data_IF_638059354204
#
_entry.id   IF_638059354204
#
_cell.length_a   1.000
_cell.length_b   1.000
_cell.length_c   1.000
_cell.angle_alpha   90.00
_cell.angle_beta   90.00
_cell.angle_gamma   90.00
#
_symmetry.space_group_name_H-M   'P 1'
#
loop_
_entity.id
_entity.type
_entity.pdbx_description
1 polymer ?
#
# COMPACT_ATOMS: atom_id res chain seq x y z
N UNK A 1 34.58 33.37 15.00
CA UNK A 1 34.13 31.91 14.82
C UNK A 1 33.16 32.31 13.50
N UNK A 2 33.58 32.06 12.62
CA UNK A 2 32.56 32.49 11.13
C UNK A 2 32.38 31.09 10.87
N UNK A 3 30.52 30.86 10.55
CA UNK A 3 30.08 29.35 10.88
C UNK A 3 30.57 28.84 9.00
N UNK A 4 30.69 27.58 8.80
CA UNK A 4 30.97 27.04 7.47
C UNK A 4 29.24 26.53 7.12
N UNK A 5 28.16 27.54 7.44
CA UNK A 5 27.39 26.95 6.82
C UNK A 5 26.47 26.85 5.42
N UNK A 6 27.69 27.69 4.72
CA UNK A 6 27.18 28.47 2.89
C UNK A 6 27.46 27.19 1.87
N UNK A 7 27.98 26.11 2.24
CA UNK A 7 28.12 25.41 1.13
C UNK A 7 27.05 24.18 1.01
N UNK A 8 26.53 24.03 2.49
CA UNK A 8 25.49 23.24 2.09
C UNK A 8 24.06 23.52 1.56
N UNK A 9 24.11 25.29 2.04
CA UNK A 9 22.85 25.74 1.45
C UNK A 9 22.73 25.70 -0.26
N UNK A 10 24.07 26.10 -0.74
CA UNK A 10 24.25 26.09 -2.25
C UNK A 10 24.18 24.27 -3.09
N UNK A 11 24.21 23.60 -2.76
CA UNK A 11 24.12 22.18 -2.97
C UNK A 11 22.49 21.44 -2.31
N UNK A 12 22.28 22.28 -1.56
CA UNK A 12 20.54 21.85 -1.61
C UNK A 12 19.73 22.69 -3.12
N UNK A 13 20.00 23.93 -2.85
CA UNK A 13 19.57 24.47 -4.07
C UNK A 13 20.11 23.82 -5.50
N UNK A 14 21.25 23.83 -5.55
CA UNK A 14 21.79 23.30 -6.82
C UNK A 14 21.09 21.67 -7.31
N UNK A 15 20.46 20.64 -6.24
CA UNK A 15 19.65 19.27 -6.01
C UNK A 15 18.70 19.83 -6.01
N UNK A 16 17.98 21.18 -5.80
CA UNK A 16 16.40 21.63 -6.16
C UNK A 16 16.08 21.92 -7.75
N UNK A 17 17.37 22.71 -7.91
CA UNK A 17 17.46 22.91 -9.15
C UNK A 17 17.22 22.18 -10.87
N UNK A 18 18.03 20.79 -9.90
CA UNK A 18 18.50 19.82 -10.93
C UNK A 18 17.26 18.42 -11.15
N UNK A 19 15.97 18.65 -10.21
CA UNK A 19 15.16 18.01 -10.20
C UNK A 19 14.14 18.60 -10.52
N UNK A 20 13.75 20.01 -10.79
CA UNK A 20 12.82 20.62 -11.17
C UNK A 20 12.91 20.51 -12.47
N UNK A 21 13.84 20.78 -13.43
CA UNK A 21 13.17 20.12 -15.08
C UNK A 21 13.27 18.81 -15.03
N UNK A 22 13.80 17.25 -14.49
CA UNK A 22 13.20 16.43 -14.77
C UNK A 22 11.78 16.23 -14.32
N UNK A 23 11.29 16.98 -13.57
CA UNK A 23 10.09 16.28 -13.48
C UNK A 23 9.05 17.71 -14.69
N UNK A 24 9.43 18.35 -15.20
CA UNK A 24 8.76 18.51 -16.39
C UNK A 24 8.65 18.05 -17.84
N UNK A 25 9.80 17.49 -17.66
CA UNK A 25 10.06 16.09 -19.11
C UNK A 25 9.24 15.30 -18.96
N UNK A 26 8.59 15.10 -17.67
CA UNK A 26 8.26 13.40 -17.46
C UNK A 26 6.58 13.50 -17.57
N UNK A 27 6.22 14.64 -18.33
CA UNK A 27 4.82 14.37 -19.21
C UNK A 27 4.73 13.46 -20.14
N UNK A 28 3.32 12.01 -19.87
CA UNK A 28 3.83 11.51 -21.14
C UNK A 28 2.46 12.51 -21.93
N UNK A 29 3.50 12.71 -23.77
CA UNK A 29 3.28 14.15 -24.60
C UNK A 29 2.85 12.83 -25.87
N UNK A 30 1.61 12.13 -25.95
CA UNK A 30 1.65 11.50 -27.44
C UNK A 30 -0.09 11.37 -27.20
N UNK A 31 -0.35 10.83 -29.18
CA UNK A 31 -1.77 10.81 -29.09
C UNK A 31 -2.60 9.46 -28.30
N UNK A 32 -1.84 8.92 -27.47
CA UNK A 32 -2.43 7.61 -26.97
C UNK A 32 -1.62 7.32 -25.55
N UNK A 33 -2.15 8.85 -24.52
CA UNK A 33 -1.47 9.22 -23.83
C UNK A 33 -2.46 8.84 -22.29
N UNK A 34 -2.32 7.92 -21.49
CA UNK A 34 -3.31 7.87 -20.77
C UNK A 34 -3.63 9.11 -19.64
N UNK A 35 -4.92 10.05 -20.00
CA UNK A 35 -5.00 11.50 -19.07
C UNK A 35 -5.05 10.88 -17.51
N UNK A 36 -5.26 9.14 -16.79
CA UNK A 36 -4.73 9.04 -15.51
C UNK A 36 -3.44 8.78 -15.09
N UNK A 37 -2.57 8.85 -15.83
CA UNK A 37 -1.10 8.72 -16.08
C UNK A 37 -0.17 9.56 -16.78
N UNK A 38 0.10 10.60 -16.11
CA UNK A 38 0.51 11.92 -17.10
C UNK A 38 2.23 11.59 -17.09
N UNK A 39 2.35 10.96 -15.85
CA UNK A 39 3.96 10.70 -15.40
C UNK A 39 4.28 9.03 -16.09
N UNK A 40 3.64 8.71 -16.61
CA UNK A 40 4.10 7.12 -17.33
C UNK A 40 5.58 7.50 -17.90
N UNK A 41 6.17 7.87 -18.04
CA UNK A 41 7.89 7.65 -18.41
C UNK A 41 8.61 7.53 -16.96
N UNK A 42 7.90 8.82 -16.38
CA UNK A 42 8.50 8.72 -14.66
C UNK A 42 8.06 7.11 -13.88
N UNK A 43 7.05 6.52 -13.92
CA UNK A 43 6.29 5.87 -13.35
C UNK A 43 6.76 4.30 -13.65
N UNK A 44 7.14 4.04 -15.14
CA UNK A 44 7.83 2.86 -15.94
C UNK A 44 8.72 3.03 -15.60
N UNK A 45 9.95 3.98 -14.85
CA UNK A 45 11.37 4.27 -14.75
C UNK A 45 10.91 3.21 -13.30
N UNK A 46 10.31 4.01 -12.42
CA UNK A 46 9.99 3.75 -11.40
C UNK A 46 9.49 2.39 -10.62
N UNK A 47 8.76 1.82 -11.59
CA UNK A 47 8.40 0.58 -11.79
C UNK A 47 9.45 -1.07 -11.85
N UNK A 48 9.82 -0.52 -12.93
CA UNK A 48 11.51 -1.13 -13.25
C UNK A 48 12.17 -1.29 -12.08
N UNK A 49 12.77 -0.16 -11.40
CA UNK A 49 13.96 0.23 -10.15
C UNK A 49 13.16 -0.68 -9.24
N UNK A 50 11.57 -0.26 -8.65
CA UNK A 50 10.65 -1.76 -8.09
C UNK A 50 11.21 -3.56 -7.82
N UNK A 51 11.08 -3.14 -9.26
CA UNK A 51 11.11 -4.85 -9.96
C UNK A 51 12.38 -5.06 -9.85
N UNK A 52 13.60 -4.34 -10.14
CA UNK A 52 14.92 -4.80 -9.59
C UNK A 52 15.49 -4.99 -7.97
N UNK A 53 14.40 -5.04 -7.44
CA UNK A 53 14.87 -4.66 -5.89
C UNK A 53 13.68 -5.48 -5.65
N UNK A 54 12.71 -5.76 -6.26
CA UNK A 54 11.85 -7.28 -5.18
C UNK A 54 12.47 -8.33 -6.23
N UNK A 55 12.95 -8.53 -7.36
CA UNK A 55 13.51 -9.78 -7.64
C UNK A 55 15.16 -10.38 -7.20
N UNK A 56 15.75 -8.78 -6.75
CA UNK A 56 17.00 -9.12 -6.36
C UNK A 56 17.28 -9.42 -4.84
N UNK A 57 16.11 -9.02 -4.33
CA UNK A 57 16.13 -9.14 -2.77
C UNK A 57 14.77 -9.74 -1.84
N UNK A 58 13.37 -8.83 -2.34
CA UNK A 58 12.44 -8.99 -1.80
C UNK A 58 11.86 -10.02 -1.84
N UNK A 59 11.94 -10.96 -3.31
CA UNK A 59 11.73 -12.11 -3.80
C UNK A 59 12.21 -13.04 -3.19
N UNK A 60 13.79 -13.13 -2.95
CA UNK A 60 14.43 -14.19 -2.50
C UNK A 60 14.36 -14.49 -1.16
N UNK A 61 13.85 -13.33 -0.05
CA UNK A 61 13.89 -13.18 1.12
C UNK A 61 12.79 -13.73 1.62
N UNK A 62 11.46 -13.53 0.61
CA UNK A 62 10.25 -14.08 0.76
C UNK A 62 10.56 -15.79 0.52
N UNK A 63 10.81 -16.30 -0.43
CA UNK A 63 10.70 -17.51 -1.40
C UNK A 63 11.20 -18.47 0.36
N UNK A 64 12.56 -17.72 0.96
CA UNK A 64 13.16 -18.57 1.94
C UNK A 64 12.46 -18.60 3.00
N UNK A 65 11.39 -17.40 3.64
CA UNK A 65 10.86 -17.44 4.27
C UNK A 65 9.29 -18.90 4.19
N UNK A 66 8.90 -18.43 3.05
CA UNK A 66 8.24 -19.63 2.91
C UNK A 66 8.58 -21.12 2.45
N UNK A 67 9.61 -21.15 2.47
CA UNK A 67 10.57 -22.50 2.73
C UNK A 67 10.89 -23.02 4.00
N UNK A 68 11.11 -22.13 4.96
CA UNK A 68 11.46 -22.16 6.07
C UNK A 68 10.05 -22.01 7.11
N UNK A 69 9.13 -21.53 6.88
CA UNK A 69 8.22 -21.28 7.96
C UNK A 69 7.08 -22.29 7.74
N UNK A 70 6.44 -23.09 8.63
CA UNK A 70 5.27 -24.01 8.19
C UNK A 70 3.95 -22.78 8.11
N UNK A 71 3.31 -23.70 7.22
CA UNK A 71 1.80 -22.81 6.33
C UNK A 71 0.87 -22.29 7.95
N UNK A 72 0.96 -22.91 8.89
CA UNK A 72 0.43 -22.55 9.97
C UNK A 72 0.51 -21.50 11.03
N UNK A 73 2.07 -21.40 10.76
CA UNK A 73 2.73 -19.76 11.34
C UNK A 73 2.54 -18.88 10.51
N UNK A 74 2.91 -19.34 9.28
CA UNK A 74 2.70 -17.89 8.21
C UNK A 74 1.21 -17.56 8.48
N UNK A 75 0.52 -18.56 8.31
CA UNK A 75 -1.12 -18.06 8.39
C UNK A 75 -1.51 -16.94 9.54
N UNK A 76 -0.76 -17.77 11.32
CA UNK A 76 -0.72 -16.90 11.93
C UNK A 76 -0.07 -15.56 12.04
N UNK A 77 0.72 -15.27 11.74
CA UNK A 77 1.57 -14.19 11.40
C UNK A 77 0.90 -13.01 10.47
N UNK A 78 0.50 -13.64 9.39
CA UNK A 78 -0.27 -12.60 8.26
C UNK A 78 -2.04 -12.26 9.18
N UNK A 79 -2.27 -13.22 10.37
CA UNK A 79 -3.76 -13.03 10.78
C UNK A 79 -3.03 -11.39 11.91
N UNK A 80 -2.32 -11.60 12.52
CA UNK A 80 -1.61 -10.52 13.64
C UNK A 80 -1.71 -9.74 12.62
N UNK A 81 -0.75 -9.51 11.69
CA UNK A 81 -0.52 -8.01 10.84
C UNK A 81 -2.03 -7.62 10.24
N UNK A 82 -2.89 -9.01 10.04
CA UNK A 82 -4.20 -8.36 9.66
C UNK A 82 -5.18 -7.75 10.20
N UNK A 83 -5.00 -8.03 11.48
CA UNK A 83 -5.66 -7.16 12.69
C UNK A 83 -5.12 -6.00 13.22
N UNK A 84 -4.02 -5.78 13.44
CA UNK A 84 -3.40 -4.61 13.29
C UNK A 84 -4.09 -3.57 12.19
N UNK A 85 -4.12 -4.46 11.18
CA UNK A 85 -4.67 -3.12 10.06
C UNK A 85 -5.84 -2.89 10.18
N UNK A 86 -7.20 -3.70 10.69
CA UNK A 86 -8.21 -3.82 10.76
C UNK A 86 -8.65 -2.58 11.90
N UNK A 87 -7.64 -2.58 13.03
CA UNK A 87 -7.66 -1.48 14.10
C UNK A 87 -7.72 0.07 13.06
N UNK A 88 -6.84 0.45 12.26
CA UNK A 88 -6.45 1.39 12.11
C UNK A 88 -8.32 1.17 10.36
N UNK A 89 -8.19 0.27 10.07
CA UNK A 89 -9.83 0.05 9.16
C UNK A 89 -11.32 0.02 9.56
N UNK A 90 -10.47 0.12 11.02
CA UNK A 90 -12.26 0.71 11.96
C UNK A 90 -12.87 1.79 12.20
N UNK A 91 -11.02 2.84 11.98
CA UNK A 91 -11.28 4.46 12.58
C UNK A 91 -11.71 5.07 11.18
N UNK A 92 -11.23 4.32 9.89
CA UNK A 92 -11.73 4.90 8.75
C UNK A 92 -13.15 4.44 8.34
N UNK A 93 -13.99 3.32 8.54
CA UNK A 93 -14.68 3.28 8.32
C UNK A 93 -15.64 4.01 9.23
N UNK A 94 -15.21 4.15 10.50
CA UNK A 94 -15.83 5.36 11.23
C UNK A 94 -15.92 6.70 10.73
N UNK A 95 -14.87 7.17 10.32
CA UNK A 95 -14.78 8.61 9.72
C UNK A 95 -15.34 8.23 8.10
N UNK A 96 -15.77 7.57 7.45
CA UNK A 96 -16.66 7.67 6.32
C UNK A 96 -17.98 6.96 6.85
N UNK A 97 -18.40 7.28 7.78
CA UNK A 97 -20.27 7.00 8.67
C UNK A 97 -20.70 5.60 8.20
N UNK A 98 -19.59 4.91 8.04
CA UNK A 98 -20.02 3.37 7.51
C UNK A 98 -20.26 2.29 8.53
N UNK A 99 -21.62 2.58 9.24
CA UNK A 99 -21.59 2.42 10.57
C UNK A 99 -21.63 0.85 10.55
N UNK A 100 -22.20 -0.41 9.80
CA UNK A 100 -22.28 -1.57 9.78
C UNK A 100 -20.46 -2.00 9.69
N UNK A 101 -19.77 -1.56 8.59
CA UNK A 101 -18.60 -2.33 8.24
C UNK A 101 -17.20 -1.33 9.58
N UNK A 102 -17.82 -0.51 10.20
CA UNK A 102 -17.15 0.14 11.53
C UNK A 102 -17.61 -0.99 12.39
N UNK A 103 -18.85 -1.49 12.61
CA UNK A 103 -19.02 -2.62 13.97
C UNK A 103 -18.41 -4.10 13.56
N UNK A 104 -18.29 -4.06 12.57
CA UNK A 104 -17.51 -5.31 11.76
C UNK A 104 -16.41 -5.38 12.02
N UNK A 105 -15.48 -4.29 11.56
CA UNK A 105 -14.39 -4.36 11.91
C UNK A 105 -13.67 -4.01 13.47
N UNK A 106 -14.63 -3.36 14.21
CA UNK A 106 -14.32 -3.07 15.68
C UNK A 106 -14.64 -4.74 16.44
N UNK A 107 -15.74 -5.80 16.05
CA UNK A 107 -15.61 -6.87 16.47
C UNK A 107 -14.89 -8.18 16.09
N UNK A 108 -14.54 -7.63 14.79
CA UNK A 108 -12.98 -8.75 14.12
C UNK A 108 -12.01 -8.24 15.09
N UNK A 109 -11.38 -6.68 15.20
CA UNK A 109 -10.22 -6.64 16.15
C UNK A 109 -10.72 -7.54 17.56
N UNK A 110 -11.68 -7.06 18.10
CA UNK A 110 -12.02 -7.45 19.56
C UNK A 110 -11.81 -9.15 19.52
N UNK A 111 -12.60 -10.01 18.79
CA UNK A 111 -12.97 -10.89 18.75
C UNK A 111 -11.46 -11.99 18.87
N UNK A 112 -10.91 -11.65 17.41
CA UNK A 112 -9.60 -12.05 17.30
C UNK A 112 -8.53 -11.61 18.24
N UNK A 113 -8.40 -11.17 18.76
CA UNK A 113 -7.48 -9.96 19.65
C UNK A 113 -8.30 -11.15 21.43
N UNK A 114 -9.06 -11.46 21.74
CA UNK A 114 -9.86 -12.10 23.14
C UNK A 114 -9.74 -13.05 22.79
N UNK A 115 -9.84 -14.08 21.75
CA UNK A 115 -10.43 -15.59 21.69
C UNK A 115 -9.46 -15.93 20.70
N UNK A 116 -8.44 -15.25 19.81
CA UNK A 116 -7.69 -15.49 18.50
C UNK A 116 -6.37 -15.39 18.99
N UNK A 117 -6.08 -15.41 20.17
CA UNK A 117 -4.27 -15.23 20.80
C UNK A 117 -4.02 -13.74 20.46
N UNK A 118 -4.53 -12.73 20.58
CA UNK A 118 -3.83 -11.34 19.99
C UNK A 118 -3.79 -11.37 18.38
N UNK A 119 -4.79 -11.81 18.02
CA UNK A 119 -5.17 -11.74 16.58
C UNK A 119 -4.54 -12.95 15.54
N UNK A 120 -3.62 -13.75 16.71
CA UNK A 120 -2.76 -14.87 15.58
C UNK A 120 -3.66 -15.77 15.30
N UNK A 121 -4.95 -16.31 15.89
CA UNK A 121 -5.80 -16.99 15.38
C UNK A 121 -7.17 -16.09 14.60
N UNK A 122 -7.58 -16.20 13.59
CA UNK A 122 -9.09 -15.37 12.55
C UNK A 122 -10.55 -16.18 13.44
N UNK A 123 -10.98 -16.27 14.38
CA UNK A 123 -12.21 -16.75 14.67
C UNK A 123 -12.99 -15.38 14.42
N UNK A 124 -13.11 -14.54 14.04
CA UNK A 124 -14.17 -13.33 13.50
C UNK A 124 -14.72 -13.94 11.75
N UNK A 125 -13.78 -14.27 10.77
CA UNK A 125 -14.24 -15.24 10.08
C UNK A 125 -15.02 -16.27 9.91
N UNK A 126 -14.72 -17.38 10.84
CA UNK A 126 -15.73 -18.34 10.73
C UNK A 126 -17.36 -17.37 11.79
N UNK A 127 -16.96 -16.74 11.78
CA UNK A 127 -18.41 -16.37 13.19
C UNK A 127 -19.14 -15.42 11.65
N UNK A 128 -18.37 -15.49 10.38
CA UNK A 128 -19.39 -14.78 9.45
C UNK A 128 -19.23 -13.07 9.88
N UNK A 129 -18.27 -12.57 10.66
CA UNK A 129 -17.60 -10.97 10.39
C UNK A 129 -17.24 -10.37 9.40
N UNK A 130 -17.38 -9.60 8.02
CA UNK A 130 -16.72 -9.62 7.16
C UNK A 130 -15.66 -8.81 7.72
N UNK A 131 -14.53 -8.53 6.52
CA UNK A 131 -13.66 -7.40 6.64
C UNK A 131 -13.77 -6.80 5.75
N UNK A 132 -13.70 -5.62 6.34
CA UNK A 132 -13.56 -3.75 5.63
C UNK A 132 -12.41 -3.34 5.48
N UNK A 133 -11.21 -3.50 4.64
CA UNK A 133 -10.26 -3.27 4.44
C UNK A 133 -10.58 -1.52 4.20
N UNK A 134 -10.24 -0.86 5.35
CA UNK A 134 -9.69 0.87 4.56
C UNK A 134 -8.43 1.85 5.36
N UNK A 135 -8.24 2.72 4.72
CA UNK A 135 -7.10 3.63 4.62
C UNK A 135 -7.63 5.00 4.62
N UNK A 136 -6.33 5.80 4.77
CA UNK A 136 -7.38 7.38 5.09
C UNK A 136 -7.14 7.92 3.16
N UNK A 137 -6.54 6.96 2.56
CA UNK A 137 -6.36 7.70 1.03
C UNK A 137 -8.21 7.08 0.39
N UNK A 138 -8.64 6.56 0.96
CA UNK A 138 -10.27 6.25 0.76
C UNK A 138 -11.02 6.65 1.05
N UNK A 139 -10.46 7.23 2.31
CA UNK A 139 -11.75 8.40 3.61
C UNK A 139 -11.78 9.92 2.98
N UNK A 140 -10.49 10.19 2.36
CA UNK A 140 -10.94 11.25 1.67
C UNK A 140 -11.41 10.94 0.44
N UNK A 141 -11.35 9.82 -0.64
CA UNK A 141 -12.35 9.54 -1.62
C UNK A 141 -13.52 9.44 -1.52
N UNK A 142 -13.96 9.35 -0.53
CA UNK A 142 -15.15 8.93 0.32
C UNK A 142 -15.72 10.72 0.40
N UNK A 143 -15.26 11.17 1.43
CA UNK A 143 -14.86 12.17 1.13
C UNK A 143 -15.11 13.60 -0.09
N UNK A 144 -15.07 12.89 -1.20
CA UNK A 144 -15.10 13.62 -2.42
C UNK A 144 -13.90 14.23 -3.33
N UNK A 145 -12.57 13.96 -2.78
CA UNK A 145 -11.54 14.45 -2.99
C UNK A 145 -11.07 12.97 -4.10
N UNK A 146 -10.43 14.03 -5.28
CA UNK A 146 -10.30 13.02 -6.71
C UNK A 146 -9.22 12.15 -6.12
N UNK A 147 -9.01 10.92 -6.66
CA UNK A 147 -7.70 10.36 -7.35
C UNK A 147 -6.37 10.97 -7.71
N UNK A 148 -6.74 12.06 -8.12
CA UNK A 148 -5.74 12.68 -8.75
C UNK A 148 -4.99 11.04 -9.84
N UNK A 149 -3.74 12.29 -10.32
CA UNK A 149 -3.05 11.44 -11.33
C UNK A 149 -2.41 10.12 -10.82
N UNK A 150 -1.86 8.64 -11.20
CA UNK A 150 -1.14 7.95 -11.11
C UNK A 150 0.28 8.42 -10.86
N UNK A 151 0.67 7.32 -9.55
CA UNK A 151 1.85 7.90 -9.35
C UNK A 151 2.81 6.29 -8.47
N UNK A 152 3.94 6.37 -8.86
CA UNK A 152 4.79 5.41 -8.47
C UNK A 152 5.69 5.68 -7.71
N UNK A 153 5.79 5.26 -6.34
CA UNK A 153 6.50 5.76 -5.05
C UNK A 153 7.69 4.43 -5.23
N UNK A 154 8.82 4.93 -5.16
CA UNK A 154 10.06 4.27 -4.41
C UNK A 154 9.76 3.07 -3.51
N UNK A 155 10.33 2.04 -4.18
CA UNK A 155 9.97 1.23 -2.76
C UNK A 155 8.49 0.96 -2.62
N UNK A 156 7.70 1.57 -2.62
CA UNK A 156 6.18 1.69 -2.09
C UNK A 156 5.40 0.38 -3.00
N UNK A 157 5.71 1.24 -4.12
CA UNK A 157 5.00 0.78 -5.60
C UNK A 157 3.83 1.75 -6.06
N UNK A 158 2.68 1.23 -6.02
CA UNK A 158 1.55 1.56 -7.09
C UNK A 158 1.06 2.77 -6.19
N UNK A 159 0.66 4.35 -6.43
CA UNK A 159 0.12 5.12 -5.99
C UNK A 159 -1.00 6.02 -6.43
N UNK A 160 -1.44 6.86 -5.82
CA UNK A 160 -1.65 8.04 -6.74
C UNK A 160 -1.49 9.55 -5.77
N UNK A 161 -1.84 10.74 -6.69
CA UNK A 161 -1.81 11.90 -5.66
C UNK A 161 -2.25 11.70 -4.42
N UNK A 162 -3.27 11.52 -4.32
CA UNK A 162 -4.34 11.57 -3.15
C UNK A 162 -3.63 10.51 -2.24
N UNK A 163 -3.43 8.93 -2.89
CA UNK A 163 -2.78 8.16 -2.13
C UNK A 163 -1.47 8.53 -1.23
N UNK A 164 -0.53 9.51 -1.98
CA UNK A 164 0.58 9.57 -1.92
C UNK A 164 0.77 10.59 -0.30
N UNK A 165 -0.37 11.46 -0.80
CA UNK A 165 -0.92 12.86 0.49
C UNK A 165 -1.25 12.31 1.74
N UNK A 166 -2.01 11.14 2.05
CA UNK A 166 -2.73 10.10 2.73
C UNK A 166 -1.73 9.62 3.43
N UNK A 167 -0.45 9.10 3.00
CA UNK A 167 0.63 8.14 3.44
C UNK A 167 1.23 8.58 4.87
N UNK A 168 1.62 9.97 5.16
CA UNK A 168 1.71 10.79 6.39
C UNK A 168 0.48 9.95 7.63
N UNK A 169 -0.56 10.08 7.50
CA UNK A 169 -1.81 9.99 8.11
C UNK A 169 -2.17 8.31 8.18
N UNK A 170 -1.86 7.61 7.53
CA UNK A 170 -1.87 6.35 7.40
C UNK A 170 -0.43 5.50 8.45
N UNK A 171 0.44 5.96 8.26
CA UNK A 171 1.84 5.65 8.85
C UNK A 171 1.60 5.97 10.33
N UNK A 172 0.84 7.40 10.77
CA UNK A 172 0.79 7.34 12.19
C UNK A 172 -0.36 6.98 12.47
N UNK A 173 -1.61 6.42 12.24
CA UNK A 173 -3.16 5.36 12.19
C UNK A 173 -2.61 4.17 12.32
N UNK A 174 -1.16 3.54 11.94
CA UNK A 174 -0.28 2.40 11.90
C UNK A 174 0.09 2.05 13.64
N UNK A 175 -0.82 0.98 14.31
CA UNK A 175 -0.38 0.66 15.30
C UNK A 175 0.74 0.31 15.71
N UNK A 176 2.05 -0.22 14.83
CA UNK A 176 3.36 -0.42 14.15
C UNK A 176 4.24 0.70 14.91
N UNK A 177 3.61 2.43 14.43
CA UNK A 177 4.42 3.24 14.07
C UNK A 177 4.34 3.95 15.63
N UNK A 178 3.31 3.43 16.57
CA UNK A 178 3.38 4.10 17.78
C UNK A 178 4.20 3.51 19.06
N UNK A 179 4.87 2.52 18.68
CA UNK A 179 5.86 1.52 19.11
C UNK A 179 7.01 2.38 19.45
N UNK A 180 7.14 3.06 20.27
CA UNK A 180 8.86 4.05 21.31
C UNK A 180 9.82 2.95 20.88
N UNK A 181 9.97 1.79 20.91
CA UNK A 181 11.24 1.19 20.81
C UNK A 181 11.32 0.39 19.83
N UNK A 182 12.58 1.21 19.01
CA UNK A 182 12.70 1.27 17.32
C UNK A 182 13.40 -0.47 17.33
N UNK A 183 14.14 -1.17 17.43
CA UNK A 183 14.33 -2.46 17.12
C UNK A 183 12.91 -3.09 16.67
N UNK A 184 12.10 -3.25 18.12
CA UNK A 184 10.60 -3.66 18.02
C UNK A 184 10.08 -2.83 16.57
N UNK A 185 10.07 -1.73 16.67
CA UNK A 185 8.95 -1.31 15.75
C UNK A 185 9.53 -1.69 14.35
N UNK A 186 11.09 -2.09 13.83
CA UNK A 186 11.66 -2.13 13.10
C UNK A 186 11.28 -3.73 12.07
N UNK A 187 11.68 -4.28 13.14
CA UNK A 187 11.36 -5.53 12.91
C UNK A 187 9.96 -6.47 12.92
N UNK A 188 9.11 -5.13 13.36
CA UNK A 188 7.83 -5.78 13.15
C UNK A 188 7.16 -5.29 12.08
N UNK A 189 7.60 -4.03 11.76
CA UNK A 189 7.82 -3.22 10.24
C UNK A 189 8.63 -4.41 8.92
N UNK A 190 9.50 -5.00 9.24
CA UNK A 190 10.19 -5.58 8.25
C UNK A 190 9.47 -7.01 8.00
N UNK A 191 8.74 -7.75 9.30
CA UNK A 191 7.93 -8.85 9.49
C UNK A 191 6.71 -8.57 8.41
N UNK A 192 6.19 -7.67 8.70
CA UNK A 192 4.82 -7.10 7.77
C UNK A 192 5.35 -6.87 6.30
N UNK A 193 6.12 -6.51 6.07
CA UNK A 193 6.73 -6.39 4.55
C UNK A 193 6.66 -7.40 4.00
N UNK A 194 7.70 -8.38 4.75
CA UNK A 194 8.53 -9.55 4.34
C UNK A 194 7.07 -10.63 4.43
N UNK A 195 5.88 -10.93 5.19
CA UNK A 195 4.56 -11.51 4.92
C UNK A 195 3.63 -11.07 4.12
N UNK A 196 3.69 -9.44 3.96
CA UNK A 196 3.06 -9.31 2.83
C UNK A 196 3.08 -9.39 1.02
N UNK A 197 4.58 -9.63 0.96
CA UNK A 197 5.35 -10.00 -0.36
C UNK A 197 5.33 -11.34 -0.24
N UNK A 198 5.42 -12.00 0.78
CA UNK A 198 5.23 -13.92 0.64
C UNK A 198 3.84 -14.48 0.10
N UNK A 199 2.68 -13.22 0.77
CA UNK A 199 1.18 -13.42 0.22
C UNK A 199 1.40 -13.18 -0.90
N UNK A 200 2.25 -12.58 -1.62
CA UNK A 200 1.60 -11.98 -3.01
C UNK A 200 2.57 -12.83 -4.28
N UNK A 201 3.28 -13.62 -3.84
CA UNK A 201 4.92 -14.70 -4.63
C UNK A 201 3.79 -15.49 -5.66
N UNK A 202 2.47 -15.84 -5.40
CA UNK A 202 2.02 -17.22 -6.43
C UNK A 202 1.32 -16.01 -7.54
N UNK A 203 0.22 -14.59 -7.15
CA UNK A 203 -0.39 -14.01 -7.45
C UNK A 203 0.71 -13.33 -8.27
N UNK A 204 2.00 -12.65 -8.03
CA UNK A 204 3.12 -11.84 -8.92
C UNK A 204 3.64 -12.85 -10.11
N UNK A 205 3.47 -14.50 -10.09
CA UNK A 205 4.09 -15.68 -10.49
C UNK A 205 3.07 -15.63 -11.76
N UNK A 206 1.88 -15.33 -11.67
CA UNK A 206 0.66 -15.94 -12.55
C UNK A 206 0.63 -13.91 -13.31
N UNK A 207 0.91 -13.09 -12.89
CA UNK A 207 0.34 -11.98 -13.50
C UNK A 207 1.72 -11.60 -14.76
N UNK A 208 3.10 -11.99 -13.88
CA UNK A 208 4.21 -12.64 -14.97
C UNK A 208 4.10 -13.50 -16.14
N UNK A 209 3.47 -14.06 -15.35
CA UNK A 209 2.89 -15.65 -17.05
C UNK A 209 1.54 -14.61 -17.84
N UNK A 210 0.88 -14.01 -17.50
CA UNK A 210 -0.37 -13.69 -18.24
C UNK A 210 -0.28 -12.11 -18.95
N UNK A 211 0.48 -11.45 -18.33
CA UNK A 211 0.70 -9.73 -18.67
C UNK A 211 1.45 -9.60 -19.82
N UNK A 212 1.21 -9.10 -20.62
CA UNK A 212 1.52 -8.36 -22.33
C UNK A 212 2.34 -6.89 -21.46
N UNK A 213 1.70 -6.28 -20.63
CA UNK A 213 2.20 -4.82 -20.27
C UNK A 213 2.00 -5.05 -18.64
N UNK A 214 3.04 -5.79 -17.53
CA UNK A 214 2.94 -5.84 -16.47
C UNK A 214 2.62 -4.53 -15.66
N UNK A 215 3.52 -3.46 -16.28
CA UNK A 215 3.20 -2.31 -15.33
C UNK A 215 1.59 -1.53 -15.74
N UNK A 216 0.88 -1.92 -17.23
CA UNK A 216 -0.42 -1.28 -17.24
C UNK A 216 -1.41 -1.91 -16.58
N UNK A 217 -1.21 -3.53 -16.09
CA UNK A 217 -1.89 -4.68 -15.70
C UNK A 217 -1.99 -3.97 -13.96
N UNK A 218 -0.89 -3.45 -13.94
CA UNK A 218 -0.76 -3.19 -12.37
C UNK A 218 -0.93 -1.43 -11.63
N UNK A 219 -0.86 -0.72 -12.79
CA UNK A 219 -1.86 0.83 -12.64
C UNK A 219 -3.25 0.09 -12.69
N UNK A 220 -3.50 -0.28 -13.91
CA UNK A 220 -5.47 -0.32 -13.45
C UNK A 220 -5.89 -1.08 -12.86
N UNK A 221 -5.76 -1.94 -12.51
CA UNK A 221 -6.10 -2.90 -11.37
C UNK A 221 -5.72 -1.74 -9.71
N UNK A 222 -4.61 -1.11 -9.76
CA UNK A 222 -4.43 -0.34 -8.43
C UNK A 222 -5.36 0.77 -8.44
N UNK A 223 -5.95 1.12 -9.79
CA UNK A 223 -6.92 2.45 -10.36
C UNK A 223 -8.33 2.39 -10.07
N UNK A 224 -8.58 0.80 -10.34
CA UNK A 224 -9.90 -0.02 -9.95
C UNK A 224 -9.70 0.14 -8.51
N UNK A 225 -8.87 -0.40 -8.08
CA UNK A 225 -8.86 -0.71 -6.72
C UNK A 225 -9.14 0.63 -5.24
N UNK A 226 -8.99 1.59 -6.08
CA UNK A 226 -8.93 3.34 -5.53
C UNK A 226 -10.10 3.99 -5.95
N UNK A 227 -10.87 3.33 -6.81
CA UNK A 227 -11.87 4.36 -7.50
C UNK A 227 -13.23 4.44 -6.29
N UNK A 228 -13.42 5.29 -5.53
CA UNK A 228 -14.91 5.25 -5.20
C UNK A 228 -15.40 5.74 -5.88
N UNK A 229 -17.23 4.83 -5.48
CA UNK A 229 -18.16 5.09 -6.38
C UNK A 229 -18.91 6.69 -5.64
N UNK A 230 -19.68 6.80 -6.55
CA UNK A 230 -20.94 8.03 -5.33
C UNK A 230 -21.24 7.58 -4.33
N UNK A 231 -21.68 6.02 -3.92
CA UNK A 231 -22.08 5.57 -3.12
C UNK A 231 -20.32 5.37 -1.62
N UNK A 232 -19.52 5.92 -1.77
CA UNK A 232 -18.54 5.18 -1.13
C UNK A 232 -17.81 4.03 -1.11
N UNK A 233 -18.18 2.63 -2.25
CA UNK A 233 -17.89 1.73 -2.04
C UNK A 233 -16.97 1.62 -3.58
N UNK A 234 -15.99 1.20 -3.21
CA UNK A 234 -15.24 1.05 -3.94
C UNK A 234 -15.63 0.26 -5.04
N UNK A 235 -15.48 0.79 -6.44
CA UNK A 235 -16.46 0.37 -7.37
C UNK A 235 -15.38 -1.19 -8.42
N UNK A 236 -15.78 -2.67 -7.74
CA UNK A 236 -15.28 -3.53 -8.63
C UNK A 236 -15.72 -3.48 -10.24
N UNK A 237 -15.08 -2.80 -10.91
CA UNK A 237 -16.02 -3.07 -12.12
C UNK A 237 -15.35 -4.39 -13.00
N UNK A 238 -16.32 -5.55 -12.90
CA UNK A 238 -16.38 -7.10 -12.82
C UNK A 238 -15.46 -7.27 -14.67
N UNK A 239 -13.86 -7.57 -14.12
CA UNK A 239 -13.41 -7.73 -15.12
C UNK A 239 -13.98 -9.44 -15.51
N UNK A 240 -14.96 -10.07 -14.91
CA UNK A 240 -15.85 -11.30 -15.71
C UNK A 240 -16.77 -10.80 -16.68
N UNK A 241 -16.39 -10.49 -17.82
CA UNK A 241 -16.91 -10.62 -19.11
C UNK A 241 -15.67 -10.16 -20.52
N UNK A 242 -14.31 -10.66 -19.90
CA UNK A 242 -14.09 -11.51 -20.95
C UNK A 242 -13.40 -13.29 -21.06
#
# INVERSE_FOLDING_TARGET
>A
MKTTEQPVQHLRKAALCLFLPLALGACATGPNADPRDPLEPYNRTISKFNDAVDDNIARPVAQGYVNVVPSPIRTGVSNFFGNLSDMWSTVNNLLQGKGQATTDSFFRVATNSVFGIGGLIDVATPMGIARHKQDFGLTLGHWGVPTGPYFVLPLLGPSTIRDTAALPVDSWGNPIGQINDIPWRNSLTGGRILDARARLLNATDLLNTAALDRYLLTRDAYLQLRTVGKNGEVQYLSLIHI
#
